data_IF_817342786738
#
_entry.id   IF_817342786738
#
_cell.length_a   1.000
_cell.length_b   1.000
_cell.length_c   1.000
_cell.angle_alpha   90.00
_cell.angle_beta   90.00
_cell.angle_gamma   90.00
#
_symmetry.space_group_name_H-M   'P 1'
#
loop_
_entity.id
_entity.type
_entity.pdbx_description
1 polymer ?
#
# COMPACT_ATOMS: atom_id res chain seq x y z
N UNK A 1 39.17 9.97 -3.86
CA UNK A 1 40.13 9.17 -3.97
C UNK A 1 38.92 7.68 -3.63
N UNK A 2 38.23 6.88 -4.41
CA UNK A 2 37.33 6.11 -4.07
C UNK A 2 37.85 4.33 -4.16
N UNK A 3 39.05 4.23 -4.18
CA UNK A 3 40.06 2.85 -4.61
C UNK A 3 39.72 2.25 -3.02
N UNK A 4 39.58 2.62 -1.63
CA UNK A 4 39.61 1.92 -0.65
C UNK A 4 38.11 1.10 -0.19
N UNK A 5 37.22 1.97 -1.00
CA UNK A 5 35.66 1.00 -1.08
C UNK A 5 35.68 0.01 -1.73
N UNK A 6 35.94 -0.06 -2.89
CA UNK A 6 35.90 -1.25 -4.32
C UNK A 6 36.97 -2.46 -3.28
N UNK A 7 38.03 -1.64 -3.17
CA UNK A 7 39.11 -2.69 -2.26
C UNK A 7 38.64 -3.80 -0.94
N UNK A 8 38.07 -2.67 -0.44
CA UNK A 8 37.70 -4.03 0.35
C UNK A 8 36.02 -4.64 0.50
N UNK A 9 35.49 -4.22 -0.74
CA UNK A 9 34.37 -5.36 -1.32
C UNK A 9 34.77 -6.38 -2.16
N UNK A 10 35.58 -6.26 -2.50
CA UNK A 10 36.89 -7.64 -3.64
C UNK A 10 37.72 -8.62 -2.12
N UNK A 11 37.90 -7.88 -1.65
CA UNK A 11 38.52 -8.62 -0.63
C UNK A 11 37.78 -9.19 0.22
N UNK A 12 36.61 -8.93 0.36
CA UNK A 12 35.64 -9.61 1.28
C UNK A 12 35.01 -10.72 0.59
N UNK A 13 34.87 -10.82 -0.64
CA UNK A 13 34.42 -11.32 -1.62
C UNK A 13 35.60 -12.42 -1.98
N UNK A 14 36.82 -12.10 -2.00
CA UNK A 14 37.58 -13.12 -2.07
C UNK A 14 37.82 -14.01 -0.49
N UNK A 15 37.75 -13.53 0.29
CA UNK A 15 38.09 -14.17 1.87
C UNK A 15 36.68 -15.28 1.98
N UNK A 16 35.77 -14.34 1.30
CA UNK A 16 34.02 -15.95 1.25
C UNK A 16 34.18 -16.56 0.72
N UNK A 17 34.45 -15.77 -0.65
CA UNK A 17 34.36 -16.75 -1.71
C UNK A 17 35.75 -17.31 -2.65
N UNK A 18 35.98 -18.40 -3.25
CA UNK A 18 37.17 -18.33 -4.38
C UNK A 18 37.15 -18.39 -5.49
N UNK A 19 35.81 -17.90 -5.74
CA UNK A 19 35.84 -17.12 -7.18
C UNK A 19 34.12 -16.67 -7.10
N UNK A 20 33.23 -16.01 -8.03
CA UNK A 20 32.39 -15.09 -7.94
C UNK A 20 31.24 -15.85 -7.99
N UNK A 21 30.51 -15.67 -6.54
CA UNK A 21 29.23 -16.45 -6.00
C UNK A 21 27.79 -15.93 -6.66
N UNK A 22 26.94 -16.59 -6.72
CA UNK A 22 25.11 -16.55 -7.30
C UNK A 22 25.14 -15.28 -6.46
N UNK A 23 24.20 -14.15 -7.22
CA UNK A 23 23.77 -13.22 -6.70
C UNK A 23 22.93 -13.34 -5.41
N UNK A 24 22.20 -14.20 -5.34
CA UNK A 24 21.14 -14.64 -3.68
C UNK A 24 22.32 -14.68 -2.64
N UNK A 25 23.43 -15.21 -3.07
CA UNK A 25 24.65 -15.47 -1.68
C UNK A 25 24.98 -14.23 -1.12
N UNK A 26 25.58 -13.03 -2.51
CA UNK A 26 25.84 -11.64 -2.63
C UNK A 26 24.60 -10.78 -1.82
N UNK A 27 23.59 -11.02 -2.14
CA UNK A 27 22.60 -10.46 -1.20
C UNK A 27 22.85 -10.74 0.32
N UNK A 28 22.36 -12.17 0.24
CA UNK A 28 22.82 -12.35 2.00
C UNK A 28 23.55 -12.10 3.26
N UNK A 29 25.09 -11.76 2.00
CA UNK A 29 26.40 -11.02 2.87
C UNK A 29 26.16 -9.52 3.17
N UNK A 30 25.92 -9.36 1.45
CA UNK A 30 26.36 -7.80 1.59
C UNK A 30 25.18 -6.91 1.88
N UNK A 31 23.43 -7.52 1.60
CA UNK A 31 22.33 -6.71 1.57
C UNK A 31 22.37 -5.98 0.46
N UNK A 32 20.64 -5.17 0.25
CA UNK A 32 20.46 -4.76 -1.30
C UNK A 32 21.04 -3.86 -0.99
N UNK A 33 21.23 -3.05 0.17
CA UNK A 33 22.03 -1.76 0.31
C UNK A 33 23.42 -1.86 0.44
N UNK A 34 23.84 -2.68 0.83
CA UNK A 34 25.22 -2.88 0.24
C UNK A 34 25.98 -2.85 -0.65
N UNK A 35 25.43 -3.83 -1.59
CA UNK A 35 25.69 -4.30 -2.82
C UNK A 35 25.30 -2.63 -3.95
N UNK A 36 23.74 -1.99 -3.13
CA UNK A 36 23.73 -0.75 -3.85
C UNK A 36 24.82 0.06 -3.72
N UNK A 37 25.33 0.15 -2.84
CA UNK A 37 26.66 1.09 -2.75
C UNK A 37 28.17 0.80 -3.35
N UNK A 38 28.13 -0.63 -3.57
CA UNK A 38 29.03 -1.37 -4.55
C UNK A 38 28.74 -1.09 -5.47
N UNK A 39 27.84 -0.28 -6.66
CA UNK A 39 27.17 -1.02 -8.04
C UNK A 39 28.54 -0.73 -9.23
N UNK A 40 29.58 -0.25 -8.96
CA UNK A 40 30.81 -0.37 -10.15
C UNK A 40 31.20 -1.54 -9.71
N UNK A 41 31.70 -2.48 -8.62
CA UNK A 41 31.79 -3.51 -8.61
C UNK A 41 30.78 -4.75 -9.09
N UNK A 42 29.59 -4.66 -8.83
CA UNK A 42 28.76 -5.27 -8.99
C UNK A 42 28.56 -4.68 -10.79
N UNK A 43 28.59 -3.90 -11.70
CA UNK A 43 28.68 -4.19 -12.74
C UNK A 43 29.88 -4.33 -13.72
N UNK A 44 31.18 -4.27 -13.39
CA UNK A 44 32.42 -5.36 -13.53
C UNK A 44 32.41 -6.43 -13.35
N UNK A 45 31.16 -7.52 -12.21
CA UNK A 45 31.08 -8.69 -11.58
C UNK A 45 30.14 -9.31 -12.62
N UNK A 46 28.91 -8.46 -13.42
CA UNK A 46 27.85 -8.74 -14.43
C UNK A 46 28.28 -8.69 -15.56
N UNK A 47 29.77 -7.84 -15.85
CA UNK A 47 30.60 -7.60 -17.15
C UNK A 47 31.24 -8.56 -17.79
N UNK A 48 31.96 -9.19 -16.60
CA UNK A 48 33.53 -10.02 -17.11
C UNK A 48 33.07 -11.25 -16.22
N UNK A 49 32.47 -11.59 -15.05
CA UNK A 49 31.73 -12.64 -14.93
C UNK A 49 31.00 -13.27 -14.98
N UNK A 50 29.61 -13.05 -15.64
CA UNK A 50 28.08 -13.64 -15.81
C UNK A 50 27.75 -13.39 -14.99
N UNK A 51 27.63 -12.96 -13.84
CA UNK A 51 27.25 -12.52 -12.53
C UNK A 51 25.61 -11.88 -12.83
N UNK A 52 24.29 -12.99 -13.08
CA UNK A 52 23.06 -12.65 -13.85
C UNK A 52 22.48 -11.89 -12.04
N UNK A 53 22.22 -10.30 -12.20
CA UNK A 53 22.11 -9.36 -11.37
C UNK A 53 20.52 -9.87 -11.44
N UNK A 54 19.69 -10.57 -10.27
CA UNK A 54 18.19 -11.42 -10.75
C UNK A 54 17.61 -9.84 -9.62
N UNK A 55 16.76 -8.78 -10.52
CA UNK A 55 16.13 -7.70 -9.62
C UNK A 55 14.89 -8.49 -8.69
N UNK A 56 14.17 -9.66 -9.22
CA UNK A 56 13.23 -10.49 -8.47
C UNK A 56 13.97 -10.52 -6.88
N UNK A 57 15.52 -11.22 -7.07
CA UNK A 57 15.98 -12.04 -6.06
C UNK A 57 16.16 -10.50 -4.49
N UNK A 58 16.54 -9.35 -5.53
CA UNK A 58 16.40 -8.23 -5.02
C UNK A 58 15.10 -7.68 -4.06
N UNK A 59 14.13 -7.48 -4.87
CA UNK A 59 12.99 -7.27 -4.43
C UNK A 59 12.28 -8.28 -3.30
N UNK A 60 12.52 -9.77 -3.10
CA UNK A 60 12.35 -10.67 -2.17
C UNK A 60 12.82 -10.66 -1.02
N UNK A 61 14.34 -9.99 -1.48
CA UNK A 61 15.62 -10.28 -0.02
C UNK A 61 15.22 -8.93 0.49
N UNK A 62 14.82 -7.77 -0.08
CA UNK A 62 14.06 -6.33 0.39
C UNK A 62 12.97 -6.46 1.55
N UNK A 63 11.54 -7.20 1.18
CA UNK A 63 10.44 -7.84 1.63
C UNK A 63 10.51 -9.08 2.50
N UNK A 64 12.15 -9.55 2.85
CA UNK A 64 12.59 -10.48 3.93
C UNK A 64 13.08 -9.43 4.98
N UNK A 65 13.53 -8.48 4.49
CA UNK A 65 14.18 -7.33 5.34
C UNK A 65 13.01 -7.36 6.40
N UNK A 66 12.04 -6.22 5.71
CA UNK A 66 11.15 -5.45 5.75
C UNK A 66 9.81 -5.95 6.71
N UNK A 67 9.71 -7.49 6.22
CA UNK A 67 8.74 -8.66 7.19
C UNK A 67 9.64 -8.60 8.57
N UNK A 68 11.06 -8.99 8.50
CA UNK A 68 11.56 -9.29 9.80
C UNK A 68 11.60 -7.80 10.85
N UNK A 69 11.88 -6.69 9.94
CA UNK A 69 11.81 -5.34 10.76
C UNK A 69 10.05 -5.09 11.64
N UNK A 70 9.23 -5.93 11.16
CA UNK A 70 7.94 -5.83 11.52
C UNK A 70 8.22 -6.86 13.03
N UNK A 71 8.62 -7.76 12.99
CA UNK A 71 8.68 -8.84 13.81
C UNK A 71 9.64 -8.33 14.83
N UNK A 72 10.51 -7.42 14.61
CA UNK A 72 11.25 -7.54 16.02
C UNK A 72 11.49 -6.02 16.43
N UNK A 73 10.17 -5.12 16.13
CA UNK A 73 9.61 -4.41 16.74
C UNK A 73 9.33 -4.90 18.02
N UNK A 74 9.79 -3.83 19.28
CA UNK A 74 9.46 -4.21 20.50
C UNK A 74 8.03 -4.17 21.11
N UNK A 75 7.88 -5.55 21.99
CA UNK A 75 6.22 -5.23 22.26
C UNK A 75 6.49 -5.61 23.47
N UNK A 76 5.30 -5.87 24.23
CA UNK A 76 4.71 -6.64 25.13
C UNK A 76 4.52 -8.21 24.71
N UNK A 77 4.65 -9.12 25.52
CA UNK A 77 4.94 -10.42 25.44
C UNK A 77 3.90 -10.96 24.87
N UNK A 78 2.35 -10.43 24.86
CA UNK A 78 1.13 -10.63 24.35
C UNK A 78 1.03 -10.61 23.27
N UNK A 79 1.17 -9.12 22.55
CA UNK A 79 0.83 -8.70 21.56
C UNK A 79 2.16 -9.57 20.36
N UNK A 80 3.19 -9.51 21.13
CA UNK A 80 4.11 -10.28 20.20
C UNK A 80 3.68 -12.22 19.67
N UNK A 81 3.12 -12.69 20.58
CA UNK A 81 2.48 -13.86 20.59
C UNK A 81 1.40 -13.82 19.49
N UNK A 82 0.69 -12.96 19.67
CA UNK A 82 -0.69 -12.47 17.92
C UNK A 82 -0.27 -12.75 17.13
N UNK A 83 1.26 -11.79 16.64
CA UNK A 83 1.63 -11.31 15.49
C UNK A 83 2.27 -12.75 15.18
N UNK A 84 3.15 -13.39 15.93
CA UNK A 84 3.98 -14.32 15.77
C UNK A 84 3.35 -15.52 15.25
N UNK A 85 2.03 -15.95 15.81
CA UNK A 85 1.26 -16.63 15.36
C UNK A 85 0.44 -16.88 14.28
N UNK A 86 -0.06 -15.07 13.86
CA UNK A 86 -0.20 -14.85 12.74
C UNK A 86 0.74 -14.78 11.50
N UNK A 87 1.84 -14.68 12.15
CA UNK A 87 3.01 -14.76 10.50
C UNK A 87 3.41 -16.11 10.55
N UNK A 88 3.18 -17.24 11.43
CA UNK A 88 3.23 -18.31 10.85
C UNK A 88 2.21 -19.38 9.84
N UNK A 89 0.69 -18.57 10.43
CA UNK A 89 -0.55 -18.88 9.25
C UNK A 89 -0.14 -18.22 7.99
N UNK A 90 0.56 -16.59 7.95
CA UNK A 90 0.75 -16.36 6.89
C UNK A 90 1.89 -17.08 5.49
N UNK A 91 2.82 -17.48 6.60
CA UNK A 91 4.01 -18.36 6.09
C UNK A 91 3.67 -19.93 5.82
N UNK A 92 2.32 -20.26 6.25
CA UNK A 92 1.88 -21.79 5.45
C UNK A 92 1.39 -21.59 4.24
N UNK A 93 0.52 -20.10 4.11
CA UNK A 93 0.23 -19.88 2.74
C UNK A 93 0.83 -19.29 1.98
N UNK A 94 2.13 -18.90 2.25
CA UNK A 94 3.10 -18.53 1.08
C UNK A 94 3.53 -20.04 0.52
N UNK A 95 3.81 -20.67 1.63
CA UNK A 95 4.41 -21.76 1.18
C UNK A 95 3.58 -22.66 0.19
N UNK A 96 1.82 -22.65 0.51
CA UNK A 96 0.79 -23.19 -0.61
C UNK A 96 0.84 -22.35 -1.75
N UNK A 97 1.59 -21.43 -1.61
CA UNK A 97 1.55 -20.15 -3.24
C UNK A 97 0.20 -19.29 -2.96
N UNK A 98 -0.57 -19.60 -1.95
CA UNK A 98 -1.83 -18.91 -2.29
C UNK A 98 -1.19 -17.12 -1.77
N UNK A 99 -0.40 -16.73 -1.35
CA UNK A 99 0.18 -15.39 -1.56
C UNK A 99 1.72 -14.43 -1.93
N UNK A 100 2.08 -13.68 -1.79
CA UNK A 100 3.23 -13.61 -2.32
C UNK A 100 4.28 -12.79 -0.48
N UNK A 101 5.04 -12.67 -0.39
CA UNK A 101 5.87 -11.98 0.39
C UNK A 101 5.76 -10.53 0.67
N UNK A 102 5.13 -9.89 -0.76
CA UNK A 102 4.56 -8.47 -0.48
C UNK A 102 3.65 -8.07 0.15
N UNK A 103 1.96 -9.39 0.53
CA UNK A 103 1.51 -9.84 1.05
C UNK A 103 1.67 -10.07 2.60
N UNK A 104 2.15 -10.79 2.77
CA UNK A 104 2.61 -10.77 4.32
C UNK A 104 3.32 -9.66 4.84
N UNK A 105 3.89 -9.13 3.86
CA UNK A 105 4.31 -7.75 4.50
C UNK A 105 3.36 -6.57 5.17
N UNK A 106 2.06 -6.70 3.89
CA UNK A 106 1.30 -5.70 4.02
C UNK A 106 0.28 -6.03 5.33
N UNK A 107 -0.02 -7.36 5.22
CA UNK A 107 -0.84 -8.09 6.53
C UNK A 107 -0.44 -7.63 7.68
N UNK A 108 0.78 -7.98 8.01
CA UNK A 108 1.64 -7.75 8.96
C UNK A 108 2.10 -6.66 9.89
N UNK A 109 2.18 -5.86 8.15
CA UNK A 109 2.24 -4.17 8.75
C UNK A 109 0.70 -3.93 9.52
N UNK A 110 -0.61 -3.73 9.02
CA UNK A 110 -1.89 -3.54 9.47
C UNK A 110 -1.79 -4.66 10.54
N UNK A 111 -1.74 -5.76 11.13
CA UNK A 111 -1.94 -6.17 12.17
C UNK A 111 -1.26 -5.60 13.58
N UNK A 112 0.65 -5.10 12.96
CA UNK A 112 1.51 -4.49 13.85
C UNK A 112 0.87 -3.31 14.09
N UNK A 113 -0.09 -2.07 13.43
CA UNK A 113 -0.68 -0.98 13.36
C UNK A 113 -1.46 -1.15 14.47
N UNK A 114 -2.32 -2.13 13.96
CA UNK A 114 -3.75 -2.43 15.28
C UNK A 114 -3.51 -2.56 15.85
N UNK A 115 -2.25 -3.55 16.63
CA UNK A 115 -1.62 -4.32 17.85
C UNK A 115 -1.21 -2.85 18.38
N UNK A 116 -0.80 -1.76 17.94
CA UNK A 116 0.20 -0.57 18.55
C UNK A 116 -1.60 0.37 18.69
N UNK A 117 -2.15 0.23 18.22
CA UNK A 117 -3.51 1.49 17.82
C UNK A 117 -4.15 0.88 19.43
N UNK A 118 -3.76 -0.38 19.74
CA UNK A 118 -4.91 -1.39 20.51
C UNK A 118 -4.57 -1.13 22.17
N UNK A 119 -3.34 -0.82 22.38
CA UNK A 119 -2.06 -1.08 23.62
C UNK A 119 -2.86 -1.75 24.59
N UNK A 120 -2.68 -3.19 24.18
CA UNK A 120 -3.09 -4.21 24.67
C UNK A 120 -2.64 -3.96 26.16
N UNK A 121 -2.98 -4.80 26.85
CA UNK A 121 -2.48 -5.19 28.67
C UNK A 121 -2.01 -6.09 28.40
N UNK A 122 -1.37 -6.84 29.12
CA UNK A 122 -0.94 -8.28 29.41
C UNK A 122 -1.91 -9.01 29.29
N UNK A 123 -2.42 -10.30 28.73
CA UNK A 123 -3.85 -10.98 28.33
C UNK A 123 -4.89 -10.69 27.86
N UNK A 124 -4.85 -9.36 27.25
CA UNK A 124 -6.34 -8.90 26.93
C UNK A 124 -6.47 -8.79 25.36
N UNK A 125 -7.52 -8.95 25.11
CA UNK A 125 -8.10 -9.41 23.38
C UNK A 125 -8.44 -7.90 22.83
N UNK A 126 -8.31 -7.87 21.74
CA UNK A 126 -8.69 -7.07 20.91
C UNK A 126 -9.98 -6.95 21.38
N UNK A 127 -10.94 -5.79 21.42
CA UNK A 127 -12.16 -5.62 21.34
C UNK A 127 -12.82 -4.88 20.14
N UNK A 128 -13.64 -4.80 20.06
CA UNK A 128 -15.09 -4.19 18.96
C UNK A 128 -14.55 -2.70 18.79
N UNK A 129 -14.37 -1.92 20.60
CA UNK A 129 -14.28 -0.56 20.49
C UNK A 129 -12.61 -0.43 19.82
N UNK A 130 -11.32 -1.05 20.05
CA UNK A 130 -10.38 -1.00 19.71
C UNK A 130 -9.85 -0.65 17.88
N UNK A 131 -10.86 -2.03 17.93
CA UNK A 131 -11.18 -2.19 16.05
C UNK A 131 -11.62 -1.01 15.38
N UNK A 132 -12.84 -0.64 15.55
CA UNK A 132 -13.53 0.88 15.45
C UNK A 132 -12.87 1.91 15.67
N UNK A 133 -12.09 1.66 16.82
CA UNK A 133 -11.10 3.27 16.37
C UNK A 133 -9.61 3.13 15.55
N UNK A 134 -9.63 1.79 15.38
CA UNK A 134 -8.27 1.49 14.00
C UNK A 134 -8.84 2.29 12.92
N UNK A 135 -10.18 1.57 12.51
CA UNK A 135 -10.73 1.70 11.17
C UNK A 135 -11.16 3.23 11.30
N UNK A 136 -11.40 4.25 11.90
CA UNK A 136 -11.48 5.66 12.47
C UNK A 136 -10.83 6.38 12.04
N UNK A 137 -9.19 5.77 12.86
CA UNK A 137 -7.78 6.83 12.59
C UNK A 137 -7.42 6.47 11.13
N UNK A 138 -7.86 5.52 10.36
CA UNK A 138 -7.28 4.49 9.03
C UNK A 138 -7.91 4.03 7.73
N UNK A 139 -8.74 4.84 7.46
CA UNK A 139 -10.20 4.05 6.60
C UNK A 139 -9.17 3.07 5.83
N UNK A 140 -8.25 3.53 4.93
CA UNK A 140 -7.82 2.97 4.34
C UNK A 140 -6.53 1.38 4.21
N UNK A 141 -6.98 1.25 5.53
CA UNK A 141 -6.48 -0.03 6.19
C UNK A 141 -7.32 -1.24 6.42
N UNK A 142 -8.78 -0.59 6.27
CA UNK A 142 -9.82 -1.51 6.96
C UNK A 142 -9.53 -3.04 5.86
N UNK A 143 -9.43 -3.45 4.91
CA UNK A 143 -9.26 -4.70 3.72
C UNK A 143 -7.81 -5.17 4.15
N UNK A 144 -6.70 -4.39 4.77
CA UNK A 144 -5.20 -5.39 5.26
C UNK A 144 -5.74 -5.57 6.81
N UNK A 145 -6.41 -4.87 7.66
CA UNK A 145 -6.64 -5.78 8.93
C UNK A 145 -7.62 -6.61 9.08
N UNK A 146 -8.32 -7.41 8.22
CA UNK A 146 -9.63 -8.28 8.05
C UNK A 146 -8.67 -9.70 8.35
N UNK A 147 -7.77 -9.70 7.37
CA UNK A 147 -7.02 -11.58 7.77
C UNK A 147 -6.43 -11.09 9.13
N UNK A 148 -5.66 -10.51 9.71
CA UNK A 148 -5.41 -10.66 10.84
C UNK A 148 -6.59 -10.61 12.14
N UNK A 149 -7.53 -9.82 11.32
CA UNK A 149 -9.23 -9.89 12.48
C UNK A 149 -9.87 -11.57 12.22
N UNK A 150 -9.76 -12.07 11.05
CA UNK A 150 -10.30 -13.84 11.15
C UNK A 150 -9.32 -14.52 12.03
N UNK A 151 -7.59 -14.17 11.89
CA UNK A 151 -7.06 -15.29 12.64
C UNK A 151 -7.11 -15.02 13.97
N UNK A 152 -7.40 -13.96 14.21
CA UNK A 152 -7.76 -13.86 16.06
C UNK A 152 -9.32 -14.36 16.45
N UNK A 153 -10.25 -14.08 15.72
CA UNK A 153 -11.51 -14.94 15.62
C UNK A 153 -11.29 -16.30 15.76
N UNK A 154 -10.99 -17.09 14.67
CA UNK A 154 -10.38 -18.55 14.43
C UNK A 154 -9.93 -19.10 15.42
N UNK A 155 -8.44 -18.42 16.01
CA UNK A 155 -7.69 -19.02 17.08
C UNK A 155 -7.66 -18.59 18.40
N UNK A 156 -8.44 -17.60 18.74
CA UNK A 156 -8.45 -17.18 19.88
C UNK A 156 -10.04 -16.87 20.35
N UNK A 157 -10.79 -17.12 19.48
CA UNK A 157 -12.16 -16.68 19.41
C UNK A 157 -12.89 -15.45 19.90
N UNK A 158 -12.15 -14.43 19.55
CA UNK A 158 -12.46 -13.02 19.70
C UNK A 158 -13.87 -12.47 19.59
N UNK A 159 -14.36 -13.26 18.77
CA UNK A 159 -15.91 -12.35 18.38
C UNK A 159 -15.94 -11.05 17.82
N UNK A 160 -14.88 -10.72 17.10
CA UNK A 160 -14.77 -9.44 16.57
C UNK A 160 -15.76 -9.62 14.70
N UNK A 161 -16.10 -8.30 14.61
CA UNK A 161 -16.91 -8.40 13.80
C UNK A 161 -15.69 -8.17 12.28
N UNK A 162 -15.55 -8.27 11.69
CA UNK A 162 -14.81 -8.41 9.98
C UNK A 162 -14.89 -7.40 9.50
N UNK A 163 -16.00 -6.36 9.71
CA UNK A 163 -16.21 -5.26 8.40
C UNK A 163 -16.84 -4.38 9.60
N UNK A 164 -16.50 -2.89 9.24
CA UNK A 164 -16.62 -1.83 9.79
C UNK A 164 -18.42 -1.79 9.68
N UNK A 165 -18.91 -0.86 10.40
CA UNK A 165 -20.40 -0.15 10.22
C UNK A 165 -20.71 -0.18 8.94
N UNK A 166 -21.43 -0.31 8.00
CA UNK A 166 -21.95 0.08 6.70
C UNK A 166 -22.58 1.00 6.71
N UNK A 167 -22.97 1.57 7.82
CA UNK A 167 -23.64 3.74 7.17
C UNK A 167 -21.63 4.43 7.21
N UNK A 168 -20.85 3.85 8.24
CA UNK A 168 -20.12 4.85 8.64
C UNK A 168 -19.05 4.60 7.48
N UNK A 169 -18.91 3.13 6.97
CA UNK A 169 -17.80 3.25 6.11
C UNK A 169 -18.63 3.81 4.38
N UNK A 170 -19.82 3.99 4.41
CA UNK A 170 -20.71 4.67 3.33
C UNK A 170 -20.19 6.20 3.25
N UNK A 171 -20.38 6.11 5.03
CA UNK A 171 -19.78 8.23 5.22
C UNK A 171 -18.37 8.33 4.44
N UNK A 172 -17.22 7.24 4.70
CA UNK A 172 -15.77 7.31 4.64
C UNK A 172 -15.67 7.15 2.97
N UNK A 173 -16.41 6.73 2.34
CA UNK A 173 -16.46 6.35 0.94
C UNK A 173 -16.47 8.00 0.14
N UNK A 174 -17.69 8.40 0.76
CA UNK A 174 -18.33 10.03 0.30
C UNK A 174 -17.21 10.19 0.55
N UNK A 175 -16.69 10.54 2.08
CA UNK A 175 -15.95 11.80 2.14
C UNK A 175 -14.63 11.69 1.52
N UNK A 176 -14.00 10.41 1.19
CA UNK A 176 -12.51 10.42 0.13
C UNK A 176 -12.96 11.22 -1.40
N UNK A 177 -14.27 10.56 -2.00
CA UNK A 177 -14.53 11.03 -3.49
C UNK A 177 -15.04 12.40 -2.84
N UNK A 178 -15.15 13.52 -2.61
CA UNK A 178 -15.43 14.16 -2.12
C UNK A 178 -13.91 15.30 -1.77
N UNK A 179 -13.14 14.86 -0.66
CA UNK A 179 -11.40 15.21 -0.73
C UNK A 179 -11.07 14.93 -2.26
N UNK A 180 -11.19 14.07 -2.34
CA UNK A 180 -10.27 13.86 -3.81
C UNK A 180 -10.92 14.91 -4.88
N UNK A 181 -12.03 15.51 -5.31
CA UNK A 181 -12.56 16.44 -5.67
C UNK A 181 -11.82 17.72 -5.44
N UNK A 182 -11.99 18.22 -3.96
CA UNK A 182 -11.62 19.13 -3.84
C UNK A 182 -10.06 19.35 -4.17
N UNK A 183 -9.14 18.34 -3.80
CA UNK A 183 -7.85 18.59 -3.42
C UNK A 183 -7.53 18.29 -5.37
N UNK A 184 -8.21 18.26 -6.48
CA UNK A 184 -8.22 18.03 -7.62
C UNK A 184 -8.30 19.82 -8.16
N UNK A 185 -9.33 20.34 -7.73
CA UNK A 185 -9.90 21.78 -8.05
C UNK A 185 -8.73 22.81 -7.88
N UNK A 186 -7.22 22.54 -7.17
CA UNK A 186 -6.06 23.17 -6.63
C UNK A 186 -4.89 22.88 -7.92
N UNK A 187 -5.36 22.12 -9.02
CA UNK A 187 -4.62 21.38 -9.78
C UNK A 187 -4.81 21.53 -11.00
N UNK A 188 -6.03 22.55 -11.35
CA UNK A 188 -6.84 23.21 -12.29
C UNK A 188 -6.17 23.36 -14.00
N UNK A 189 -4.97 24.49 -13.68
CA UNK A 189 -3.99 24.88 -14.71
C UNK A 189 -2.73 24.08 -14.84
N UNK A 190 -2.72 23.03 -14.13
CA UNK A 190 -1.17 22.27 -14.00
C UNK A 190 -1.37 21.22 -15.14
N UNK A 191 -2.44 20.62 -15.62
CA UNK A 191 -2.48 19.93 -16.82
C UNK A 191 -3.84 19.83 -17.79
N UNK A 192 -3.73 19.36 -19.17
CA UNK A 192 -4.83 19.42 -20.08
C UNK A 192 -5.58 18.73 -19.72
N UNK A 193 -5.32 17.18 -19.03
CA UNK A 193 -5.91 16.24 -18.73
C UNK A 193 -7.05 16.39 -17.64
N UNK A 194 -7.00 17.77 -17.25
CA UNK A 194 -7.91 17.91 -15.78
C UNK A 194 -9.22 18.29 -15.98
N UNK A 195 -9.87 18.47 -17.52
CA UNK A 195 -11.50 18.47 -17.17
C UNK A 195 -11.91 16.61 -17.45
N UNK A 196 -11.18 16.04 -18.17
CA UNK A 196 -11.19 14.56 -17.80
C UNK A 196 -11.04 13.63 -16.97
N UNK A 197 -9.97 14.20 -15.67
CA UNK A 197 -10.46 13.45 -14.02
C UNK A 197 -11.09 14.31 -13.81
N UNK A 198 -11.33 15.78 -13.42
CA UNK A 198 -12.82 16.17 -13.32
C UNK A 198 -14.24 15.24 -13.15
N UNK A 199 -14.31 15.04 -14.50
CA UNK A 199 -15.48 14.39 -14.88
C UNK A 199 -15.45 12.69 -14.27
N UNK A 200 -14.26 12.24 -13.92
CA UNK A 200 -14.70 11.27 -13.87
C UNK A 200 -14.52 10.87 -12.03
N UNK A 201 -13.60 11.87 -11.63
CA UNK A 201 -14.25 12.12 -9.74
C UNK A 201 -16.01 12.23 -9.51
N UNK A 202 -16.10 13.62 -10.17
CA UNK A 202 -17.35 13.78 -10.15
C UNK A 202 -18.53 12.83 -10.12
N UNK A 203 -18.37 12.23 -11.22
CA UNK A 203 -19.37 10.66 -11.67
C UNK A 203 -18.99 10.00 -10.08
N UNK A 204 -17.68 9.78 -9.51
CA UNK A 204 -17.62 8.99 -8.83
C UNK A 204 -18.19 9.24 -7.06
N UNK A 205 -18.56 10.91 -7.10
CA UNK A 205 -18.98 11.44 -5.94
C UNK A 205 -20.70 11.30 -6.12
N UNK A 206 -20.91 12.19 -7.22
CA UNK A 206 -22.39 12.23 -6.92
C UNK A 206 -23.12 11.36 -7.70
N UNK A 207 -22.33 10.37 -8.12
CA UNK A 207 -23.02 9.06 -8.71
C UNK A 207 -23.10 7.66 -8.41
N UNK A 208 -22.09 7.96 -7.56
CA UNK A 208 -21.15 6.36 -7.21
C UNK A 208 -20.94 5.91 -8.24
N UNK A 209 -20.22 6.13 -9.73
CA UNK A 209 -19.77 5.83 -10.72
C UNK A 209 -18.05 5.39 -10.45
N UNK A 210 -17.37 4.60 -10.11
CA UNK A 210 -15.92 4.84 -9.71
C UNK A 210 -15.06 3.72 -10.50
N UNK A 211 -15.62 3.43 -11.62
CA UNK A 211 -15.05 2.46 -12.57
C UNK A 211 -14.80 3.23 -14.06
N UNK A 212 -14.56 4.19 -14.15
CA UNK A 212 -14.49 5.01 -15.94
C UNK A 212 -13.08 5.23 -16.32
N UNK A 213 -13.53 4.78 -17.58
CA UNK A 213 -12.03 4.91 -18.54
C UNK A 213 -11.65 6.25 -18.80
N UNK A 214 -10.82 6.99 -19.02
CA UNK A 214 -10.87 8.56 -18.98
C UNK A 214 -10.47 8.37 -20.92
N UNK A 215 -9.80 7.18 -21.45
CA UNK A 215 -9.54 7.09 -22.85
C UNK A 215 -10.67 6.74 -23.44
N UNK A 216 -12.02 6.48 -23.13
CA UNK A 216 -13.56 6.12 -23.23
C UNK A 216 -14.48 7.14 -22.75
N UNK A 217 -14.29 8.10 -22.49
CA UNK A 217 -15.17 9.10 -21.91
C UNK A 217 -16.25 10.21 -22.66
N UNK A 218 -17.20 9.91 -23.11
CA UNK A 218 -17.72 10.78 -23.61
C UNK A 218 -18.73 11.45 -23.01
N UNK A 219 -18.38 12.77 -23.53
CA UNK A 219 -18.99 13.89 -22.80
C UNK A 219 -19.52 14.78 -23.45
N UNK A 220 -20.33 15.95 -23.46
CA UNK A 220 -20.70 17.09 -23.87
C UNK A 220 -20.98 18.10 -22.66
N UNK A 221 -20.68 19.83 -23.14
CA UNK A 221 -21.04 20.77 -22.20
C UNK A 221 -22.38 20.61 -21.88
N UNK A 222 -22.71 21.22 -21.54
CA UNK A 222 -24.40 21.19 -20.82
C UNK A 222 -24.74 21.82 -19.37
N UNK A 223 -25.99 22.72 -19.56
CA UNK A 223 -26.65 23.68 -18.68
C UNK A 223 -27.83 22.63 -17.81
N UNK A 224 -27.56 22.55 -16.52
CA UNK A 224 -28.26 22.23 -15.52
C UNK A 224 -29.03 23.11 -14.46
N UNK A 225 -30.41 23.17 -14.49
CA UNK A 225 -30.91 24.39 -13.81
C UNK A 225 -29.76 25.74 -13.33
N UNK A 226 -29.54 26.07 -14.36
CA UNK A 226 -28.75 27.43 -14.32
C UNK A 226 -26.97 27.30 -14.31
N UNK A 227 -26.71 25.64 -13.60
CA UNK A 227 -25.53 25.25 -13.57
C UNK A 227 -24.30 25.10 -14.64
N UNK A 228 -23.72 25.66 -15.01
CA UNK A 228 -22.74 24.65 -16.44
C UNK A 228 -22.03 23.53 -15.86
N UNK A 229 -22.04 22.49 -16.79
CA UNK A 229 -21.44 20.96 -16.46
C UNK A 229 -21.16 20.49 -17.33
N UNK A 230 -21.78 19.14 -17.42
CA UNK A 230 -21.37 18.05 -18.79
C UNK A 230 -21.81 17.29 -18.66
N UNK A 231 -22.87 16.92 -19.64
CA UNK A 231 -23.53 15.21 -19.80
C UNK A 231 -22.66 14.08 -20.45
N UNK A 232 -22.43 13.51 -19.47
CA UNK A 232 -21.99 12.03 -19.64
C UNK A 232 -22.66 10.95 -19.89
N UNK A 233 -22.59 10.06 -21.10
CA UNK A 233 -22.70 9.02 -21.62
C UNK A 233 -22.26 7.44 -20.59
N UNK A 234 -23.14 7.17 -19.86
CA UNK A 234 -22.88 5.49 -19.23
C UNK A 234 -24.06 5.18 -19.08
N UNK A 235 -23.27 3.61 -19.55
CA UNK A 235 -24.18 2.13 -19.44
C UNK A 235 -25.86 2.63 -20.11
N UNK A 236 -26.10 3.19 -20.77
CA UNK A 236 -27.29 3.25 -21.61
C UNK A 236 -27.93 4.40 -20.73
N UNK A 237 -27.21 5.26 -19.96
CA UNK A 237 -27.83 7.00 -19.01
C UNK A 237 -26.89 7.77 -19.93
N UNK A 238 -27.65 8.67 -19.97
CA UNK A 238 -26.91 10.36 -19.97
C UNK A 238 -26.96 10.41 -18.04
N UNK A 239 -25.72 10.91 -17.62
CA UNK A 239 -25.58 11.73 -16.28
C UNK A 239 -24.95 13.23 -16.43
N UNK A 240 -25.62 14.23 -15.65
CA UNK A 240 -25.09 15.16 -15.78
C UNK A 240 -24.20 15.53 -14.54
N UNK A 241 -23.21 15.60 -14.80
CA UNK A 241 -22.33 16.80 -13.62
C UNK A 241 -21.70 17.80 -13.18
N UNK A 242 -21.17 19.00 -12.38
CA UNK A 242 -21.28 20.46 -12.71
C UNK A 242 -19.76 20.39 -12.74
N UNK A 243 -19.22 21.98 -13.68
CA UNK A 243 -18.28 22.20 -14.52
C UNK A 243 -17.50 22.52 -13.07
N UNK A 244 -16.21 22.43 -12.89
CA UNK A 244 -15.44 22.99 -11.86
C UNK A 244 -14.99 24.29 -11.76
N UNK A 245 -15.51 24.95 -13.09
CA UNK A 245 -16.18 26.46 -12.65
C UNK A 245 -17.20 26.58 -11.89
N UNK A 246 -17.70 26.27 -11.80
CA UNK A 246 -19.19 26.27 -10.88
C UNK A 246 -18.70 27.37 -9.58
N UNK A 247 -17.25 26.30 -8.94
CA UNK A 247 -17.06 26.57 -7.58
C UNK A 247 -16.22 27.69 -7.39
N UNK A 248 -16.05 28.32 -8.21
CA UNK A 248 -15.02 29.49 -8.30
C UNK A 248 -15.33 30.82 -7.21
N UNK A 249 -16.50 30.23 -6.79
CA UNK A 249 -17.33 32.14 -6.12
C UNK A 249 -17.52 31.78 -4.32
N UNK A 250 -16.73 30.87 -3.88
CA UNK A 250 -16.81 30.60 -2.50
C UNK A 250 -15.53 30.92 -1.83
N UNK A 251 -14.16 30.67 -2.35
CA UNK A 251 -12.97 30.50 -2.33
C UNK A 251 -12.28 32.27 -2.09
N UNK A 252 -12.68 32.91 -2.38
CA UNK A 252 -12.35 34.51 -2.26
C UNK A 252 -13.38 35.04 -1.06
N UNK A 253 -14.19 34.36 -0.16
CA UNK A 253 -14.77 35.36 0.84
C UNK A 253 -13.84 34.03 2.21
#
# INVERSE_FOLDING_TARGET
MKINAYYKFFKELENVWQGVPQYSQLLRHFSAEGLRRSRVPMGWLSEFDGLVVCEQAREEDSEHRRVQGIMEQPRESWPQQLITGYHRMLQSRLAAGDISLRSIRLALRSASDLLDHSRLKAAAMIDQKALDGYWRKSPGHVASVTGFVGYLNQVYSAGLNSRPDPRWAKQQKQAKRERELVELLSQRDETSDFESRWIVKALAYFHGIGRVSRKGLVYAPATYQGTAGFNIECSQKVLWVPSASTYERAMDE
#
